data_IF_108973848952
#
_entry.id   IF_108973848952
#
_cell.length_a   1.000
_cell.length_b   1.000
_cell.length_c   1.000
_cell.angle_alpha   90.00
_cell.angle_beta   90.00
_cell.angle_gamma   90.00
#
_symmetry.space_group_name_H-M   'P 1'
#
loop_
_entity.id
_entity.type
_entity.pdbx_description
1 polymer ?
#
# COMPACT_ATOMS: atom_id res chain seq x y z
N UNK A 1 21.48 -66.51 -57.92
CA UNK A 1 20.91 -65.96 -58.58
C UNK A 1 19.33 -64.81 -58.04
N UNK A 2 19.71 -63.60 -57.80
CA UNK A 2 18.97 -62.21 -57.40
C UNK A 2 18.53 -62.06 -58.06
N UNK A 3 17.03 -61.18 -57.81
CA UNK A 3 16.12 -60.57 -58.69
C UNK A 3 15.62 -59.03 -58.04
N UNK A 4 16.22 -58.10 -58.91
CA UNK A 4 15.83 -56.40 -58.13
C UNK A 4 14.34 -56.87 -59.09
N UNK A 5 13.72 -55.46 -57.82
CA UNK A 5 12.72 -55.12 -58.21
C UNK A 5 12.38 -54.05 -57.61
N UNK A 6 12.95 -52.55 -57.40
CA UNK A 6 12.52 -51.23 -57.19
C UNK A 6 11.13 -50.65 -56.93
N UNK A 7 10.74 -50.33 -56.57
CA UNK A 7 9.33 -49.37 -56.02
C UNK A 7 9.49 -48.27 -55.04
N UNK A 8 9.99 -47.14 -55.68
CA UNK A 8 9.44 -45.48 -55.67
C UNK A 8 9.19 -45.27 -53.92
N UNK A 9 9.71 -44.08 -54.24
CA UNK A 9 9.82 -43.27 -52.77
C UNK A 9 8.41 -42.99 -52.73
N UNK A 10 7.72 -42.55 -51.45
CA UNK A 10 6.46 -41.71 -51.07
C UNK A 10 6.87 -40.86 -50.02
N UNK A 11 7.21 -39.41 -50.29
CA UNK A 11 6.67 -37.98 -49.76
C UNK A 11 5.16 -37.70 -49.66
N UNK A 12 4.91 -37.66 -48.60
CA UNK A 12 3.53 -37.34 -48.41
C UNK A 12 3.36 -35.82 -46.90
N UNK A 13 3.91 -34.57 -47.54
CA UNK A 13 3.16 -33.45 -47.14
C UNK A 13 1.82 -33.47 -47.69
N UNK A 14 0.88 -32.93 -46.25
CA UNK A 14 -0.53 -32.54 -46.80
C UNK A 14 -0.79 -31.57 -45.32
N UNK A 15 -0.50 -30.49 -45.49
CA UNK A 15 -1.49 -29.31 -44.86
C UNK A 15 -3.12 -29.73 -44.60
N UNK A 16 -4.00 -29.69 -43.59
CA UNK A 16 -5.27 -29.35 -43.93
C UNK A 16 -5.37 -28.34 -43.39
N UNK A 17 -6.26 -27.39 -44.52
CA UNK A 17 -6.96 -26.36 -45.32
C UNK A 17 -7.88 -25.85 -44.18
N UNK A 18 -8.03 -24.63 -44.52
CA UNK A 18 -9.54 -23.95 -43.73
C UNK A 18 -10.86 -24.40 -43.93
N UNK A 19 -11.72 -24.77 -43.13
CA UNK A 19 -13.26 -24.51 -43.57
C UNK A 19 -14.56 -24.29 -42.52
N UNK A 20 -14.75 -23.28 -42.51
CA UNK A 20 -15.88 -22.80 -42.17
C UNK A 20 -16.79 -23.28 -40.74
N UNK A 21 -17.16 -22.55 -39.87
CA UNK A 21 -18.26 -22.83 -38.57
C UNK A 21 -18.83 -21.37 -38.79
N UNK A 22 -20.09 -21.94 -38.73
CA UNK A 22 -21.45 -20.70 -38.57
C UNK A 22 -21.01 -19.59 -37.97
N UNK A 23 -21.72 -18.30 -38.28
CA UNK A 23 -22.14 -16.86 -37.54
C UNK A 23 -23.48 -17.28 -37.04
N UNK A 24 -23.86 -17.71 -35.80
CA UNK A 24 -24.59 -17.56 -34.81
C UNK A 24 -24.99 -16.81 -34.50
N UNK A 25 -25.85 -15.87 -35.20
CA UNK A 25 -26.07 -14.29 -34.55
C UNK A 25 -26.81 -14.28 -32.89
N UNK A 26 -26.62 -14.22 -32.30
CA UNK A 26 -27.01 -14.83 -30.78
C UNK A 26 -28.01 -13.13 -30.37
N UNK A 27 -28.93 -12.95 -30.33
CA UNK A 27 -30.08 -11.86 -30.28
C UNK A 27 -29.76 -11.35 -28.40
N UNK A 28 -29.24 -10.11 -28.06
CA UNK A 28 -28.44 -9.53 -26.76
C UNK A 28 -30.34 -9.26 -25.87
N UNK A 29 -30.17 -10.61 -25.22
CA UNK A 29 -31.64 -10.22 -23.96
C UNK A 29 -31.33 -9.31 -23.10
N UNK A 30 -31.81 -8.06 -22.80
CA UNK A 30 -32.11 -6.97 -21.88
C UNK A 30 -31.59 -8.19 -20.66
N UNK A 31 -30.34 -7.68 -19.86
CA UNK A 31 -30.48 -8.33 -18.32
C UNK A 31 -31.73 -7.65 -17.31
N UNK A 32 -32.34 -8.82 -16.74
CA UNK A 32 -33.31 -8.84 -16.10
C UNK A 32 -33.06 -7.93 -14.59
N UNK A 33 -33.72 -6.66 -14.04
CA UNK A 33 -33.28 -6.06 -12.80
C UNK A 33 -33.34 -7.07 -11.66
N UNK A 34 -32.24 -6.62 -10.58
CA UNK A 34 -31.97 -7.35 -9.65
C UNK A 34 -33.20 -7.44 -8.72
N UNK A 35 -33.48 -8.38 -7.92
CA UNK A 35 -35.03 -8.96 -6.97
C UNK A 35 -34.86 -7.85 -5.94
N UNK A 36 -35.79 -7.06 -5.65
CA UNK A 36 -35.80 -6.24 -4.44
C UNK A 36 -35.34 -6.48 -3.19
N UNK A 37 -34.32 -6.61 -2.64
CA UNK A 37 -33.52 -6.88 -1.15
C UNK A 37 -34.75 -6.39 -0.60
N UNK A 38 -35.05 -7.11 0.52
CA UNK A 38 -35.84 -6.26 2.11
C UNK A 38 -34.66 -5.69 2.77
N UNK A 39 -34.21 -4.51 3.00
CA UNK A 39 -33.51 -3.51 3.78
C UNK A 39 -33.74 -3.60 5.18
N UNK A 40 -33.30 -3.82 6.20
CA UNK A 40 -33.45 -3.40 7.53
C UNK A 40 -34.29 -2.51 7.52
N UNK A 41 -34.60 -2.71 8.83
CA UNK A 41 -36.19 -1.62 8.99
C UNK A 41 -37.27 -0.77 7.85
N UNK A 42 -37.04 -2.03 7.19
CA UNK A 42 -38.16 -1.67 5.62
C UNK A 42 -37.55 -0.03 5.71
N UNK A 43 -36.18 0.00 5.11
CA UNK A 43 -35.50 1.12 4.73
C UNK A 43 -35.46 1.13 3.35
N UNK A 44 -35.77 2.39 2.38
CA UNK A 44 -35.73 2.61 1.11
C UNK A 44 -34.47 2.15 0.57
N UNK A 45 -34.86 1.37 -0.84
CA UNK A 45 -33.53 1.42 -1.28
C UNK A 45 -32.92 2.74 -2.24
N UNK A 46 -31.61 3.03 -2.46
CA UNK A 46 -31.44 4.31 -3.22
C UNK A 46 -31.03 4.43 -4.55
N UNK A 47 -31.95 5.39 -4.75
CA UNK A 47 -31.47 6.17 -6.29
C UNK A 47 -30.40 6.86 -6.67
N UNK A 48 -29.70 7.11 -7.63
CA UNK A 48 -28.58 8.28 -7.79
C UNK A 48 -29.34 9.45 -7.28
N UNK A 49 -30.58 9.88 -7.20
CA UNK A 49 -31.08 11.35 -7.18
C UNK A 49 -31.25 11.08 -5.37
N UNK A 50 -31.64 10.28 -4.52
CA UNK A 50 -31.84 10.38 -3.17
C UNK A 50 -30.05 10.75 -2.64
N UNK A 51 -29.18 10.57 -3.23
CA UNK A 51 -27.45 10.88 -2.67
C UNK A 51 -27.38 12.17 -2.34
N UNK A 52 -28.21 12.98 -2.68
CA UNK A 52 -28.09 14.56 -2.94
C UNK A 52 -28.86 14.50 -1.39
N UNK A 53 -29.94 13.94 -1.31
CA UNK A 53 -30.38 13.74 0.12
C UNK A 53 -30.52 13.39 1.31
N UNK A 54 -29.24 12.12 1.08
CA UNK A 54 -28.38 11.60 2.15
C UNK A 54 -27.26 12.15 1.82
N UNK A 55 -26.31 12.88 1.00
CA UNK A 55 -25.42 13.73 1.71
C UNK A 55 -24.68 13.83 2.87
N UNK A 56 -25.98 14.27 3.91
CA UNK A 56 -25.19 14.38 5.63
C UNK A 56 -25.02 13.02 5.92
N UNK A 57 -25.97 12.12 5.69
CA UNK A 57 -25.69 10.93 6.38
C UNK A 57 -24.53 10.15 6.06
N UNK A 58 -24.22 10.36 4.60
CA UNK A 58 -22.82 9.40 4.16
C UNK A 58 -21.66 10.42 4.74
N UNK A 59 -21.79 12.16 5.19
CA UNK A 59 -20.78 12.89 5.87
C UNK A 59 -20.54 12.09 7.36
N UNK A 60 -21.72 12.07 7.85
CA UNK A 60 -20.89 11.36 9.14
C UNK A 60 -20.48 10.03 9.07
N UNK A 61 -21.16 9.00 7.92
CA UNK A 61 -20.67 7.51 7.88
C UNK A 61 -18.86 8.02 7.57
N UNK A 62 -18.25 9.27 6.38
CA UNK A 62 -16.99 9.00 5.69
C UNK A 62 -16.66 9.36 7.15
N UNK A 63 -16.78 10.70 7.44
CA UNK A 63 -15.80 11.46 8.89
C UNK A 63 -15.96 10.05 10.18
N UNK A 64 -17.00 9.06 10.25
CA UNK A 64 -16.52 8.24 11.38
C UNK A 64 -15.70 7.04 10.78
N UNK A 65 -15.70 6.83 9.63
CA UNK A 65 -14.83 5.67 8.95
C UNK A 65 -13.69 5.64 8.68
N UNK A 66 -13.90 6.83 7.63
CA UNK A 66 -12.76 6.90 7.09
C UNK A 66 -11.73 8.38 7.23
N UNK A 67 -12.80 9.14 8.20
CA UNK A 67 -11.89 10.64 8.42
C UNK A 67 -11.93 11.45 7.36
N UNK A 68 -12.80 11.26 6.90
CA UNK A 68 -13.18 12.40 5.62
C UNK A 68 -14.55 13.13 5.71
N UNK A 69 -13.78 14.52 5.56
CA UNK A 69 -14.87 15.39 5.31
C UNK A 69 -15.90 15.63 3.95
N UNK A 70 -17.00 15.70 4.25
CA UNK A 70 -18.08 15.59 3.08
C UNK A 70 -17.55 17.38 2.20
N UNK A 71 -17.71 18.06 3.37
CA UNK A 71 -17.78 19.13 3.49
C UNK A 71 -16.59 19.72 2.37
N UNK A 72 -15.46 19.22 2.30
CA UNK A 72 -13.90 19.67 2.03
C UNK A 72 -14.33 18.93 0.54
N UNK A 73 -14.94 18.56 -0.19
CA UNK A 73 -15.14 17.69 -1.61
C UNK A 73 -15.77 18.27 -2.27
N UNK A 74 -15.27 18.83 -3.73
CA UNK A 74 -16.37 19.37 -4.51
C UNK A 74 -17.06 18.39 -5.08
N UNK A 75 -18.49 19.00 -5.48
CA UNK A 75 -19.89 18.72 -6.36
C UNK A 75 -19.36 17.46 -6.93
N UNK A 76 -18.58 17.69 -8.01
CA UNK A 76 -17.86 17.00 -8.92
C UNK A 76 -17.28 15.10 -8.09
N UNK A 77 -16.42 15.82 -7.34
CA UNK A 77 -15.59 14.41 -6.59
C UNK A 77 -16.67 13.74 -5.70
N UNK A 78 -17.50 14.72 -4.99
CA UNK A 78 -18.85 13.75 -4.27
C UNK A 78 -19.31 12.90 -5.21
N UNK A 79 -19.99 13.12 -6.70
CA UNK A 79 -20.11 11.97 -7.31
C UNK A 79 -19.72 10.98 -7.67
N UNK A 80 -18.22 11.45 -8.31
CA UNK A 80 -17.29 10.43 -8.92
C UNK A 80 -16.31 9.66 -7.76
N UNK A 81 -16.71 9.79 -6.25
CA UNK A 81 -15.92 8.90 -5.62
C UNK A 81 -16.42 7.83 -5.35
N UNK A 82 -15.64 6.86 -5.84
CA UNK A 82 -15.82 5.20 -5.84
C UNK A 82 -16.71 4.87 -4.60
N UNK A 83 -16.19 4.72 -3.45
CA UNK A 83 -16.40 5.38 -1.75
C UNK A 83 -17.59 5.38 -1.58
N UNK A 84 -17.96 6.46 -2.37
CA UNK A 84 -19.95 7.05 -2.18
C UNK A 84 -20.70 5.56 -2.79
N UNK A 85 -20.19 5.38 -4.04
CA UNK A 85 -20.94 4.48 -5.09
C UNK A 85 -20.96 3.03 -4.96
N UNK A 86 -19.86 2.50 -4.19
CA UNK A 86 -19.41 1.41 -3.21
C UNK A 86 -20.73 1.50 -1.84
N UNK A 87 -20.85 2.59 -1.06
CA UNK A 87 -21.33 2.96 0.14
C UNK A 87 -23.34 2.77 0.10
N UNK A 88 -23.59 3.85 -1.56
CA UNK A 88 -24.78 3.39 -1.96
C UNK A 88 -24.98 1.56 -2.28
N UNK A 89 -24.32 1.30 -2.74
CA UNK A 89 -24.63 -0.30 -3.38
C UNK A 89 -24.38 -1.11 -2.17
N UNK A 90 -23.57 -1.24 -1.21
CA UNK A 90 -23.53 -1.74 0.08
C UNK A 90 -24.75 -1.37 0.79
N UNK A 91 -25.33 -0.26 0.85
CA UNK A 91 -26.91 0.16 1.51
C UNK A 91 -27.84 -0.77 0.58
N UNK A 92 -27.94 -0.33 -0.53
CA UNK A 92 -28.78 -1.59 -0.98
C UNK A 92 -28.50 -2.78 -1.29
N UNK A 93 -27.27 -3.22 -0.75
CA UNK A 93 -27.47 -4.56 -0.44
C UNK A 93 -27.72 -5.42 1.60
N UNK A 94 -28.15 -4.19 1.98
CA UNK A 94 -27.88 -4.62 3.51
C UNK A 94 -26.91 -4.66 4.24
N UNK A 95 -25.62 -4.42 3.63
CA UNK A 95 -24.42 -4.62 4.67
C UNK A 95 -24.27 -3.55 5.74
N UNK A 96 -24.54 -2.72 5.32
CA UNK A 96 -24.30 -1.31 6.79
C UNK A 96 -25.00 -1.84 8.15
N UNK A 97 -24.28 -1.85 8.95
CA UNK A 97 -24.69 -2.16 10.05
C UNK A 97 -26.52 -1.32 9.94
N UNK A 98 -27.11 -1.86 11.20
CA UNK A 98 -28.59 -1.49 11.09
C UNK A 98 -28.94 -0.36 11.61
N UNK A 99 -28.01 0.75 12.61
CA UNK A 99 -28.29 1.99 13.06
C UNK A 99 -28.30 2.61 11.65
N UNK A 100 -27.44 2.41 10.38
CA UNK A 100 -27.57 3.02 9.38
C UNK A 100 -28.65 3.25 8.44
N UNK A 101 -29.53 2.29 8.78
CA UNK A 101 -30.45 2.32 8.03
C UNK A 101 -32.20 3.36 8.09
N UNK A 102 -31.58 3.47 10.06
CA UNK A 102 -32.77 4.21 11.00
C UNK A 102 -33.14 5.61 10.03
N UNK A 103 -33.84 6.00 10.34
CA UNK A 103 -34.68 7.24 10.07
C UNK A 103 -34.13 8.22 11.39
N UNK A 104 -33.70 7.69 12.21
CA UNK A 104 -33.58 8.91 13.55
C UNK A 104 -32.31 9.32 13.30
N UNK A 105 -31.47 8.37 12.80
CA UNK A 105 -29.82 8.58 12.42
C UNK A 105 -29.81 9.68 11.08
N UNK A 106 -30.23 9.26 10.10
CA UNK A 106 -30.17 10.74 8.94
C UNK A 106 -31.02 12.31 9.97
N UNK A 107 -31.77 12.49 10.40
CA UNK A 107 -32.45 13.22 11.48
C UNK A 107 -31.78 14.21 12.35
N UNK A 108 -30.58 13.09 12.64
CA UNK A 108 -29.45 13.31 13.54
C UNK A 108 -28.80 14.66 12.92
N UNK A 109 -28.00 13.72 11.38
CA UNK A 109 -27.18 14.23 10.99
C UNK A 109 -27.72 15.33 10.03
N UNK A 110 -29.02 15.36 10.16
CA UNK A 110 -29.56 16.77 8.96
C UNK A 110 -29.80 17.92 9.91
N UNK A 111 -30.13 18.02 11.44
CA UNK A 111 -29.94 18.59 12.90
C UNK A 111 -28.42 19.15 12.73
N UNK A 112 -27.34 17.77 13.07
CA UNK A 112 -26.28 18.94 13.09
C UNK A 112 -25.41 19.51 11.95
N UNK A 113 -26.12 19.16 11.00
CA UNK A 113 -25.26 20.37 9.92
C UNK A 113 -26.12 21.43 9.57
N UNK A 114 -27.29 21.38 10.10
CA UNK A 114 -28.31 23.00 10.41
C UNK A 114 -27.63 23.68 10.97
N UNK A 115 -26.98 23.22 12.37
CA UNK A 115 -26.63 23.39 13.68
C UNK A 115 -25.49 24.17 13.16
N UNK A 116 -24.58 23.26 12.33
CA UNK A 116 -23.22 24.15 12.14
C UNK A 116 -23.47 24.82 10.87
N UNK A 117 -24.51 25.23 10.45
CA UNK A 117 -24.71 26.11 9.11
C UNK A 117 -24.59 27.56 10.00
N UNK A 118 -25.59 27.48 11.30
CA UNK A 118 -25.55 28.58 12.36
C UNK A 118 -24.76 29.47 12.93
N UNK A 119 -23.93 28.99 13.22
CA UNK A 119 -22.84 29.09 13.85
C UNK A 119 -21.71 29.35 13.54
N UNK A 120 -21.64 29.08 11.60
CA UNK A 120 -20.96 29.60 10.52
C UNK A 120 -21.24 30.79 10.34
N UNK A 121 -22.42 31.12 10.40
CA UNK A 121 -23.15 32.47 9.62
C UNK A 121 -23.34 33.27 10.76
N UNK A 122 -23.04 33.45 12.12
CA UNK A 122 -22.91 34.10 13.44
C UNK A 122 -21.21 34.96 13.35
N UNK A 123 -20.37 35.76 12.46
CA UNK A 123 -19.57 36.37 12.78
C UNK A 123 -19.31 36.36 14.66
N UNK A 124 -17.89 35.94 15.34
CA UNK A 124 -18.25 36.80 16.64
C UNK A 124 -17.89 38.22 16.26
N UNK A 125 -18.74 38.93 17.25
CA UNK A 125 -18.69 40.32 17.63
C UNK A 125 -17.72 40.06 17.97
N UNK A 126 -16.49 40.45 17.84
CA UNK A 126 -15.41 40.44 18.99
C UNK A 126 -15.48 42.35 19.76
N UNK A 127 -16.71 41.87 20.97
CA UNK A 127 -16.88 43.00 21.90
C UNK A 127 -15.60 42.76 22.66
N UNK A 128 -14.47 43.50 22.88
CA UNK A 128 -13.63 43.44 23.49
C UNK A 128 -14.26 44.27 25.32
N UNK A 129 -14.08 43.53 26.01
CA UNK A 129 -14.32 44.21 27.51
C UNK A 129 -12.67 44.44 27.80
N UNK A 130 -12.90 45.49 27.52
CA UNK A 130 -12.38 46.78 28.93
C UNK A 130 -12.46 46.60 30.18
N UNK A 131 -11.75 46.39 31.23
CA UNK A 131 -12.55 46.78 32.69
C UNK A 131 -11.19 46.00 33.31
N UNK A 132 -10.52 45.94 34.20
CA UNK A 132 -10.01 47.73 34.88
C UNK A 132 -8.82 46.75 35.51
N UNK A 133 -7.68 48.06 35.51
CA UNK A 133 -6.59 47.80 36.51
C UNK A 133 -6.78 48.45 37.72
N UNK A 134 -7.00 48.03 39.02
CA UNK A 134 -6.99 47.97 39.91
C UNK A 134 -7.15 47.51 41.19
N UNK A 135 -5.58 46.71 41.74
CA UNK A 135 -5.48 46.67 43.36
C UNK A 135 -6.24 45.88 44.00
N UNK A 136 -6.05 44.84 44.49
CA UNK A 136 -6.08 44.54 46.73
C UNK A 136 -5.19 43.51 46.62
N UNK A 137 -4.10 43.79 47.76
CA UNK A 137 -3.17 43.07 48.64
C UNK A 137 -3.34 42.20 49.58
N UNK A 138 -2.95 40.99 49.81
CA UNK A 138 -2.65 40.51 51.02
C UNK A 138 -3.36 39.23 51.33
N UNK A 139 -2.33 38.53 52.25
CA UNK A 139 -2.27 37.39 53.20
C UNK A 139 -2.16 35.85 53.05
N UNK A 140 -1.23 34.89 52.91
CA UNK A 140 -0.69 34.84 53.99
C UNK A 140 0.44 33.39 53.99
N UNK A 141 1.84 33.36 54.52
CA UNK A 141 2.64 32.83 55.05
C UNK A 141 3.70 32.91 55.30
N UNK A 142 4.44 33.22 56.24
CA UNK A 142 5.67 33.17 56.92
C UNK A 142 6.78 32.25 56.35
N UNK A 143 7.95 32.86 56.25
CA UNK A 143 9.30 32.91 57.55
C UNK A 143 10.13 34.18 57.05
N UNK A 144 10.28 35.10 58.14
CA UNK A 144 11.57 35.41 58.34
C UNK A 144 12.13 35.13 59.64
N UNK A 145 13.13 34.93 60.33
CA UNK A 145 14.12 36.38 60.26
C UNK A 145 15.46 35.73 59.77
N UNK A 146 16.67 37.02 60.12
CA UNK A 146 17.29 38.44 60.31
C UNK A 146 18.31 38.88 59.45
N UNK A 147 18.37 40.22 59.72
CA UNK A 147 19.70 40.99 59.31
C UNK A 147 20.89 40.51 58.95
N UNK A 148 21.57 41.02 57.85
CA UNK A 148 22.76 41.20 57.97
C UNK A 148 22.69 42.27 56.62
N UNK A 149 23.15 43.74 56.84
CA UNK A 149 23.56 44.82 56.11
C UNK A 149 24.86 44.03 56.13
N UNK A 150 25.76 43.84 54.79
CA UNK A 150 27.66 44.74 54.67
C UNK A 150 26.93 44.38 53.33
N UNK A 151 27.56 45.94 52.68
CA UNK A 151 28.36 46.45 51.64
C UNK A 151 29.71 45.83 51.29
N UNK A 152 29.94 44.91 50.36
CA UNK A 152 31.09 44.55 50.01
C UNK A 152 31.07 44.05 49.09
N UNK A 153 32.17 44.54 47.87
CA UNK A 153 32.81 45.09 46.86
C UNK A 153 32.88 43.79 46.15
N UNK A 154 32.18 42.90 45.54
CA UNK A 154 32.92 41.65 44.31
C UNK A 154 32.20 41.46 43.02
N UNK A 155 32.35 42.75 42.40
CA UNK A 155 32.50 42.85 40.79
C UNK A 155 33.80 41.66 40.62
N UNK A 156 33.62 40.21 40.64
CA UNK A 156 34.43 39.49 40.26
C UNK A 156 33.38 38.45 39.85
N UNK A 157 32.90 38.94 38.45
CA UNK A 157 32.79 38.21 37.07
C UNK A 157 32.48 39.28 35.88
N UNK A 158 32.88 38.76 34.89
CA UNK A 158 32.52 39.40 33.91
C UNK A 158 31.06 40.03 33.62
N UNK A 159 31.17 41.33 33.70
CA UNK A 159 29.23 41.33 33.79
C UNK A 159 28.62 41.17 32.64
N UNK A 160 27.67 40.36 32.41
CA UNK A 160 27.04 39.61 31.01
C UNK A 160 27.04 40.81 30.45
N UNK A 161 27.25 40.34 29.00
CA UNK A 161 26.38 41.54 28.43
C UNK A 161 25.35 41.71 28.17
N UNK A 162 24.56 43.01 28.37
CA UNK A 162 23.13 42.83 28.41
C UNK A 162 22.45 43.77 27.32
N UNK A 163 23.32 43.33 26.20
CA UNK A 163 22.81 43.27 24.56
C UNK A 163 23.15 42.14 24.04
N UNK A 164 23.02 40.58 24.48
CA UNK A 164 22.59 39.44 23.85
C UNK A 164 21.47 39.15 23.53
N UNK A 165 20.55 39.99 21.84
CA UNK A 165 19.48 39.40 21.25
C UNK A 165 19.84 37.94 21.66
N UNK A 166 18.84 37.60 22.43
CA UNK A 166 18.18 36.20 22.66
C UNK A 166 18.47 35.55 21.17
N UNK A 167 19.92 34.67 21.04
CA UNK A 167 20.21 33.91 19.63
C UNK A 167 19.58 32.48 19.91
N UNK A 168 18.14 32.25 19.53
CA UNK A 168 17.17 31.02 19.77
C UNK A 168 18.04 30.09 18.85
N UNK A 169 17.95 28.92 18.79
CA UNK A 169 18.49 27.61 18.38
C UNK A 169 18.13 28.17 16.63
N UNK A 170 18.78 28.25 15.59
CA UNK A 170 18.97 29.45 14.57
C UNK A 170 17.25 28.30 13.63
N UNK A 171 17.20 28.78 13.02
CA UNK A 171 15.63 28.46 12.34
C UNK A 171 16.45 27.05 10.92
N UNK A 172 15.81 25.96 11.38
CA UNK A 172 16.25 24.95 10.52
C UNK A 172 16.75 25.38 9.12
N UNK A 173 17.25 24.65 8.27
CA UNK A 173 17.98 25.24 6.64
C UNK A 173 17.04 24.15 6.58
N UNK A 174 16.43 24.47 5.18
CA UNK A 174 15.45 23.87 4.01
C UNK A 174 16.03 22.39 3.69
N UNK A 175 17.60 22.13 3.74
CA UNK A 175 18.54 20.77 3.53
C UNK A 175 17.95 20.28 5.19
N UNK A 176 17.93 20.66 6.36
CA UNK A 176 17.69 20.19 7.71
C UNK A 176 16.80 19.65 7.36
N UNK A 177 15.11 20.65 7.19
CA UNK A 177 13.99 20.37 7.16
C UNK A 177 13.71 18.77 5.92
N UNK A 178 14.46 18.83 5.05
CA UNK A 178 14.74 17.23 3.87
C UNK A 178 14.92 16.42 4.59
N UNK A 179 15.91 16.33 5.02
CA UNK A 179 17.03 15.37 6.31
C UNK A 179 16.25 14.39 7.15
N UNK A 180 15.57 15.67 7.48
CA UNK A 180 14.11 15.17 8.72
C UNK A 180 13.36 14.83 8.19
N UNK A 181 12.79 15.18 7.00
CA UNK A 181 11.66 14.18 6.50
C UNK A 181 12.47 12.77 5.48
N UNK A 182 12.79 12.51 5.60
CA UNK A 182 13.68 11.44 4.44
C UNK A 182 14.16 10.30 5.96
N UNK A 183 14.75 10.77 6.64
CA UNK A 183 14.70 10.17 8.02
C UNK A 183 13.25 9.80 8.83
N UNK A 184 11.98 10.61 8.69
CA UNK A 184 10.73 10.36 9.44
C UNK A 184 10.24 8.85 8.19
N UNK A 185 10.93 9.24 6.91
CA UNK A 185 9.85 8.63 5.88
C UNK A 185 10.53 6.86 5.72
N UNK A 186 12.28 6.73 6.17
CA UNK A 186 12.71 6.02 5.92
C UNK A 186 12.26 5.11 7.35
N UNK A 187 11.98 5.35 8.57
CA UNK A 187 11.53 4.70 9.83
C UNK A 187 10.09 4.45 9.56
N UNK A 188 9.14 5.22 9.02
CA UNK A 188 7.95 4.46 8.70
C UNK A 188 7.95 3.40 7.58
N UNK A 189 9.01 3.37 6.97
CA UNK A 189 9.23 2.03 5.89
C UNK A 189 9.36 0.91 6.77
N UNK A 190 10.72 1.07 7.69
CA UNK A 190 10.91 0.42 8.52
C UNK A 190 10.33 -0.27 9.39
N UNK A 191 9.10 0.36 10.39
CA UNK A 191 8.19 0.20 11.13
C UNK A 191 7.27 -0.60 10.37
N UNK A 192 6.85 -0.60 8.92
CA UNK A 192 5.78 -1.24 7.93
C UNK A 192 6.72 -2.49 7.72
N UNK A 193 8.16 -2.92 7.84
CA UNK A 193 8.24 -4.03 7.20
C UNK A 193 8.61 -4.88 8.55
N UNK A 194 8.94 -4.41 9.68
CA UNK A 194 8.53 -5.05 10.96
C UNK A 194 7.38 -5.44 11.49
N UNK A 195 6.54 -4.83 11.26
CA UNK A 195 4.92 -5.37 11.29
C UNK A 195 4.69 -6.62 10.30
N UNK A 196 5.30 -6.69 9.35
CA UNK A 196 4.83 -7.59 8.59
C UNK A 196 6.04 -8.71 8.62
N UNK A 197 7.10 -8.57 8.77
CA UNK A 197 8.09 -9.88 9.46
C UNK A 197 7.61 -10.25 10.68
N UNK A 198 7.25 -9.17 11.49
CA UNK A 198 6.16 -10.15 12.89
C UNK A 198 5.49 -10.82 12.49
N UNK A 199 4.22 -10.51 11.83
CA UNK A 199 3.27 -11.06 11.20
C UNK A 199 3.17 -12.71 10.66
N UNK A 200 4.93 -12.34 9.85
CA UNK A 200 5.23 -14.00 9.53
C UNK A 200 5.78 -14.81 9.93
N UNK A 201 6.42 -14.02 11.09
CA UNK A 201 7.11 -15.00 12.27
C UNK A 201 6.00 -15.61 12.92
N UNK A 202 4.42 -14.96 13.21
CA UNK A 202 3.95 -15.27 14.30
C UNK A 202 3.19 -16.41 13.25
N UNK A 203 2.59 -16.32 12.23
CA UNK A 203 2.04 -17.58 11.31
C UNK A 203 3.16 -18.52 10.78
N UNK A 204 4.27 -18.36 10.99
CA UNK A 204 5.33 -19.56 10.91
C UNK A 204 5.38 -19.94 12.06
N UNK A 205 5.27 -19.84 13.55
CA UNK A 205 5.21 -20.57 14.70
C UNK A 205 4.02 -21.15 14.72
N UNK A 206 2.72 -20.26 14.14
CA UNK A 206 1.38 -20.98 14.41
C UNK A 206 1.30 -22.00 13.83
N UNK A 207 1.97 -22.13 12.50
CA UNK A 207 2.42 -23.24 11.58
C UNK A 207 3.36 -24.43 12.41
N UNK A 208 4.30 -23.98 12.72
CA UNK A 208 5.20 -25.13 13.52
C UNK A 208 4.45 -26.13 14.73
N UNK A 209 3.80 -25.30 15.24
CA UNK A 209 3.07 -26.12 16.68
C UNK A 209 1.76 -26.79 15.96
N UNK A 210 1.30 -26.47 15.11
CA UNK A 210 0.10 -27.08 14.43
C UNK A 210 1.01 -28.42 13.75
N UNK A 211 2.37 -28.19 13.60
CA UNK A 211 3.02 -29.41 12.74
C UNK A 211 3.51 -29.77 13.88
N UNK A 212 3.44 -29.51 14.72
CA UNK A 212 3.83 -30.50 16.33
C UNK A 212 2.56 -31.14 16.88
N UNK A 213 1.38 -30.47 16.55
CA UNK A 213 0.52 -31.09 17.23
C UNK A 213 0.00 -32.12 16.19
N UNK A 214 0.20 -32.08 14.72
CA UNK A 214 -0.06 -33.44 14.18
C UNK A 214 1.00 -33.58 13.19
N UNK A 215 1.90 -34.53 13.23
CA UNK A 215 2.65 -34.65 12.46
C UNK A 215 2.52 -35.42 11.92
N UNK A 216 2.59 -34.57 10.03
CA UNK A 216 2.99 -34.89 9.24
C UNK A 216 4.00 -36.05 8.66
N UNK A 217 3.27 -37.32 7.52
CA UNK A 217 3.86 -38.11 7.03
C UNK A 217 4.99 -37.79 6.81
N UNK A 218 6.05 -38.70 7.05
CA UNK A 218 7.36 -38.40 6.37
C UNK A 218 7.87 -38.05 4.86
N UNK A 219 8.36 -36.88 4.84
CA UNK A 219 8.43 -36.51 3.30
C UNK A 219 9.04 -37.89 2.65
N UNK A 220 8.27 -38.29 1.48
CA UNK A 220 8.65 -39.29 0.76
C UNK A 220 7.82 -40.46 1.36
N UNK A 221 7.44 -40.48 2.29
CA UNK A 221 6.54 -41.67 2.66
C UNK A 221 5.29 -41.88 1.68
N UNK A 222 4.65 -43.30 1.34
CA UNK A 222 3.67 -43.57 -0.07
C UNK A 222 1.98 -43.00 1.22
N UNK A 223 2.35 -42.59 2.55
CA UNK A 223 1.18 -41.90 2.95
C UNK A 223 1.31 -41.11 3.23
N UNK A 224 2.52 -40.25 2.87
CA UNK A 224 2.45 -38.31 2.19
C UNK A 224 2.15 -38.31 1.14
N UNK A 225 2.33 -39.16 0.50
CA UNK A 225 1.87 -39.33 -1.29
C UNK A 225 0.47 -39.46 -1.36
N UNK A 226 -0.10 -40.04 -0.08
CA UNK A 226 -1.68 -40.23 -0.78
C UNK A 226 -2.38 -39.30 0.41
N UNK A 227 -1.81 -38.20 1.08
CA UNK A 227 -2.45 -37.49 2.20
C UNK A 227 -2.31 -35.90 1.15
N UNK A 228 -1.28 -36.28 0.26
CA UNK A 228 -1.07 -35.06 -0.54
C UNK A 228 -1.96 -34.88 -1.67
N UNK A 229 -2.04 -36.09 -1.98
CA UNK A 229 -3.68 -36.25 -2.91
C UNK A 229 -4.68 -36.16 -2.72
N UNK A 230 -4.97 -36.53 -1.33
CA UNK A 230 -6.02 -36.39 -0.84
C UNK A 230 -6.15 -34.64 -0.35
N UNK A 231 -5.36 -33.40 -0.12
CA UNK A 231 -5.36 -32.47 0.02
C UNK A 231 -5.83 -31.87 -1.20
N UNK A 232 -5.01 -32.15 -1.98
CA UNK A 232 -5.12 -31.72 -3.60
C UNK A 232 -7.22 -31.84 -4.13
N UNK A 233 -6.77 -33.14 -3.73
CA UNK A 233 -8.66 -33.87 -3.79
C UNK A 233 -9.91 -32.84 -3.46
N UNK A 234 -9.10 -32.61 -2.00
CA UNK A 234 -9.87 -31.67 -1.16
C UNK A 234 -10.15 -30.08 -1.48
N UNK A 235 -8.65 -29.59 -1.81
CA UNK A 235 -8.85 -28.46 -2.66
C UNK A 235 -9.29 -27.98 -3.79
N UNK A 236 -9.45 -28.96 -4.40
CA UNK A 236 -9.96 -29.34 -5.79
C UNK A 236 -11.88 -29.25 -5.35
N UNK A 237 -12.20 -29.68 -4.56
CA UNK A 237 -13.32 -30.11 -4.38
C UNK A 237 -14.02 -28.79 -3.75
N UNK A 238 -13.12 -28.03 -2.73
CA UNK A 238 -13.67 -27.06 -2.18
C UNK A 238 -14.00 -25.54 -3.29
N UNK A 239 -13.08 -25.68 -4.31
CA UNK A 239 -12.77 -24.55 -4.98
C UNK A 239 -14.04 -25.23 -6.18
N UNK A 240 -14.45 -26.25 -6.26
CA UNK A 240 -15.75 -26.62 -7.17
C UNK A 240 -16.97 -26.39 -6.26
N UNK A 241 -16.99 -26.44 -4.64
CA UNK A 241 -18.17 -26.73 -3.95
C UNK A 241 -18.37 -24.93 -3.49
N UNK A 242 -17.23 -24.17 -3.61
CA UNK A 242 -16.97 -22.97 -3.00
C UNK A 242 -17.87 -21.64 -4.47
N UNK A 243 -17.69 -22.94 -6.08
CA UNK A 243 -18.07 -22.10 -6.91
C UNK A 243 -19.70 -22.12 -7.32
N UNK A 244 -20.33 -22.71 -6.64
CA UNK A 244 -21.89 -23.36 -6.86
C UNK A 244 -22.28 -22.78 -5.30
N UNK A 245 -23.78 -21.90 -5.39
CA UNK A 245 -24.19 -21.73 -5.97
C UNK A 245 -24.05 -20.15 -6.84
N UNK A 246 -24.36 -19.68 -7.69
CA UNK A 246 -24.04 -18.28 -8.49
C UNK A 246 -23.14 -17.72 -8.72
N UNK A 247 -21.81 -19.05 -9.52
CA UNK A 247 -20.95 -17.84 -9.68
C UNK A 247 -20.94 -17.81 -11.44
N UNK A 248 -21.73 -16.89 -11.28
CA UNK A 248 -21.57 -15.79 -12.70
C UNK A 248 -20.35 -15.94 -13.33
N UNK A 249 -20.44 -16.92 -14.31
CA UNK A 249 -19.23 -17.23 -15.58
C UNK A 249 -19.08 -15.48 -16.19
N UNK A 250 -18.08 -15.45 -15.34
CA UNK A 250 -17.00 -14.32 -16.40
C UNK A 250 -16.60 -14.65 -17.38
N UNK A 251 -17.44 -14.03 -18.45
CA UNK A 251 -16.99 -13.84 -20.41
C UNK A 251 -15.53 -13.84 -20.05
N UNK A 252 -14.99 -15.14 -20.92
CA UNK A 252 -13.66 -15.18 -21.13
C UNK A 252 -12.74 -13.45 -21.69
N UNK A 253 -14.07 -12.64 -22.14
CA UNK A 253 -13.58 -11.60 -22.71
C UNK A 253 -13.32 -10.50 -21.29
N UNK A 254 -13.96 -10.37 -20.05
CA UNK A 254 -13.89 -9.97 -19.26
C UNK A 254 -12.65 -10.26 -18.31
N UNK A 255 -12.83 -11.56 -18.15
CA UNK A 255 -11.65 -12.49 -17.43
C UNK A 255 -9.78 -11.47 -18.08
N UNK A 256 -10.04 -11.04 -19.19
CA UNK A 256 -8.88 -10.70 -19.83
C UNK A 256 -9.01 -9.46 -20.83
N UNK A 257 -9.91 -8.73 -19.66
CA UNK A 257 -10.23 -7.25 -20.53
C UNK A 257 -9.98 -7.08 -22.08
N UNK A 258 -10.88 -7.85 -22.70
CA UNK A 258 -11.12 -7.73 -24.15
C UNK A 258 -8.90 -8.17 -25.11
N UNK A 259 -9.93 -7.39 -26.49
CA UNK A 259 -8.43 -8.26 -27.09
C UNK A 259 -7.49 -7.03 -26.76
N UNK A 260 -7.72 -5.50 -26.78
CA UNK A 260 -6.84 -4.62 -25.91
C UNK A 260 -6.45 -5.12 -24.81
N UNK A 261 -6.89 -5.71 -23.57
CA UNK A 261 -6.26 -5.41 -22.38
C UNK A 261 -5.14 -7.46 -22.52
N UNK A 262 -5.74 -8.18 -23.67
CA UNK A 262 -4.24 -9.00 -23.73
C UNK A 262 -2.94 -8.60 -24.32
N UNK A 263 -3.27 -7.61 -25.24
CA UNK A 263 -1.76 -6.93 -26.08
C UNK A 263 -0.94 -6.45 -24.90
N UNK A 264 -2.48 -5.39 -23.63
CA UNK A 264 -1.66 -4.41 -23.06
C UNK A 264 -0.48 -5.23 -21.92
N UNK A 265 -1.45 -6.72 -21.73
CA UNK A 265 -0.88 -7.83 -20.27
C UNK A 265 0.47 -8.67 -21.07
N UNK A 266 0.97 -8.80 -22.36
CA UNK A 266 1.42 -9.34 -22.92
C UNK A 266 3.14 -8.23 -22.99
N UNK A 267 2.21 -7.03 -23.29
CA UNK A 267 3.67 -6.09 -23.46
C UNK A 267 4.07 -5.73 -21.84
N UNK A 268 3.11 -5.66 -21.04
CA UNK A 268 3.61 -5.43 -19.44
C UNK A 268 4.66 -6.33 -19.00
N UNK A 269 4.14 -7.90 -19.37
CA UNK A 269 5.09 -8.48 -18.83
C UNK A 269 6.32 -8.67 -20.02
N UNK A 270 6.49 -8.54 -20.72
CA UNK A 270 7.34 -7.98 -21.98
C UNK A 270 8.32 -7.21 -21.35
N UNK A 271 7.77 -5.80 -20.99
CA UNK A 271 8.41 -4.74 -20.19
C UNK A 271 8.84 -5.59 -18.85
N UNK A 272 7.81 -6.27 -17.85
CA UNK A 272 8.72 -6.87 -16.93
C UNK A 272 10.29 -7.74 -17.43
N UNK A 273 9.58 -8.41 -18.10
CA UNK A 273 10.74 -9.34 -18.69
C UNK A 273 12.36 -8.42 -18.82
N UNK A 274 12.39 -7.82 -20.29
CA UNK A 274 13.35 -6.43 -20.53
C UNK A 274 14.01 -6.03 -18.89
N UNK A 275 12.91 -5.54 -17.93
CA UNK A 275 13.75 -4.73 -16.77
C UNK A 275 14.27 -5.85 -16.01
N UNK A 276 14.05 -7.35 -15.96
CA UNK A 276 14.64 -8.14 -15.04
C UNK A 276 15.82 -8.59 -15.78
N UNK A 277 16.21 -8.69 -17.11
CA UNK A 277 16.96 -9.00 -17.78
C UNK A 277 17.91 -7.75 -17.80
N UNK A 278 17.60 -5.94 -17.79
CA UNK A 278 18.29 -5.50 -17.54
C UNK A 278 19.18 -5.48 -16.24
N UNK A 279 18.14 -5.85 -14.85
CA UNK A 279 18.73 -5.99 -13.80
C UNK A 279 19.76 -7.02 -13.37
N UNK A 280 19.66 -8.19 -14.34
CA UNK A 280 20.45 -9.39 -14.20
C UNK A 280 21.63 -8.95 -15.15
N UNK A 281 21.91 -8.42 -15.97
CA UNK A 281 22.94 -7.42 -16.62
C UNK A 281 23.69 -6.59 -15.94
N UNK A 282 22.92 -5.82 -15.20
CA UNK A 282 23.68 -4.91 -14.83
C UNK A 282 24.23 -5.73 -13.39
N UNK A 283 23.36 -6.52 -12.80
CA UNK A 283 24.64 -7.29 -11.99
C UNK A 283 25.36 -8.05 -12.08
N UNK A 284 25.60 -8.90 -13.79
CA UNK A 284 26.30 -9.22 -14.05
C UNK A 284 27.70 -8.62 -14.31
N UNK A 285 27.31 -7.53 -14.95
CA UNK A 285 28.26 -6.42 -15.22
C UNK A 285 29.10 -5.98 -14.28
N UNK A 286 28.35 -5.52 -13.01
CA UNK A 286 29.29 -5.32 -11.97
C UNK A 286 30.06 -6.31 -11.47
N UNK A 287 29.56 -7.42 -11.46
CA UNK A 287 30.74 -8.72 -10.96
C UNK A 287 31.97 -9.09 -11.64
N UNK A 288 31.56 -8.75 -13.24
CA UNK A 288 32.38 -8.98 -14.04
C UNK A 288 33.66 -7.73 -13.63
N UNK A 289 33.19 -6.10 -13.54
CA UNK A 289 33.81 -5.35 -13.13
C UNK A 289 35.16 -5.79 -11.94
N UNK A 290 34.07 -6.39 -10.72
CA UNK A 290 34.75 -6.40 -9.79
C UNK A 290 36.11 -7.65 -10.06
N UNK A 291 35.60 -8.63 -10.69
CA UNK A 291 36.65 -10.14 -11.11
C UNK A 291 37.60 -9.15 -12.30
N UNK A 292 37.19 -8.31 -12.74
CA UNK A 292 38.53 -7.62 -13.84
C UNK A 292 39.71 -6.89 -12.90
N UNK A 293 38.59 -6.20 -12.03
CA UNK A 293 39.78 -5.25 -11.20
C UNK A 293 40.81 -6.04 -10.25
N UNK A 294 40.42 -7.57 -9.78
CA UNK A 294 41.02 -8.19 -8.87
C UNK A 294 42.08 -8.91 -9.55
N UNK A 295 41.55 -9.18 -11.07
CA UNK A 295 42.65 -9.98 -12.24
C UNK A 295 43.86 -8.55 -12.41
N UNK A 296 43.80 -7.75 -12.38
CA UNK A 296 43.71 -6.16 -13.01
C UNK A 296 45.17 -6.09 -11.73
N UNK A 297 44.72 -6.57 -10.97
CA UNK A 297 45.73 -5.95 -9.58
C UNK A 297 46.86 -7.18 -9.15
N UNK A 298 46.34 -8.45 -9.94
CA UNK A 298 47.66 -9.94 -10.18
C UNK A 298 48.19 -9.65 -11.37
N UNK A 299 47.89 -9.16 -12.21
CA UNK A 299 48.67 -8.44 -13.44
C UNK A 299 49.52 -7.72 -13.14
N UNK A 300 48.82 -6.52 -12.63
CA UNK A 300 50.22 -5.53 -11.81
C UNK A 300 50.53 -5.55 -10.92
N UNK A 301 50.83 -6.75 -10.33
CA UNK A 301 51.85 -7.44 -9.47
C UNK A 301 53.08 -7.68 -10.19
N UNK A 302 52.59 -9.18 -11.00
CA UNK A 302 53.42 -10.16 -12.16
C UNK A 302 54.06 -8.88 -13.10
N UNK A 303 53.38 -7.75 -13.69
CA UNK A 303 54.26 -6.71 -13.96
C UNK A 303 55.65 -6.31 -13.33
N UNK A 304 54.88 -5.78 -11.85
CA UNK A 304 56.07 -5.20 -11.38
C UNK A 304 57.14 -6.25 -11.11
N UNK A 305 56.94 -7.53 -10.67
CA UNK A 305 57.91 -8.45 -10.15
C UNK A 305 58.50 -9.27 -11.78
N UNK A 306 57.77 -8.58 -12.76
CA UNK A 306 58.65 -8.76 -14.00
C UNK A 306 59.57 -7.72 -14.30
N UNK A 307 59.39 -6.94 -14.19
CA UNK A 307 60.13 -5.34 -14.05
C UNK A 307 61.17 -5.32 -13.12
N UNK A 308 61.01 -6.07 -11.83
CA UNK A 308 62.53 -6.09 -11.00
C UNK A 308 63.30 -7.16 -11.41
N UNK A 309 62.88 -8.28 -11.99
CA UNK A 309 63.31 -9.34 -12.27
C UNK A 309 64.24 -9.09 -13.66
N UNK A 310 63.44 -8.04 -14.86
CA UNK A 310 64.24 -7.91 -16.16
C UNK A 310 65.54 -6.75 -15.15
N UNK A 311 65.00 -5.79 -14.59
CA UNK A 311 66.04 -4.86 -13.89
C UNK A 311 67.68 -5.72 -13.14
N UNK A 312 67.33 -6.89 -12.49
CA UNK A 312 68.03 -7.53 -12.12
C UNK A 312 68.92 -8.48 -13.32
N UNK A 313 68.39 -8.64 -14.28
CA UNK A 313 68.93 -9.17 -15.39
C UNK A 313 69.55 -8.21 -16.39
N UNK A 314 69.42 -7.40 -16.39
CA UNK A 314 69.79 -6.32 -16.89
C UNK A 314 70.71 -5.65 -16.29
N UNK A 315 71.07 -6.26 -15.19
CA UNK A 315 72.48 -5.71 -14.53
C UNK A 315 73.33 -7.13 -14.29
N UNK A 316 72.97 -8.09 -14.24
CA UNK A 316 73.78 -9.44 -14.30
C UNK A 316 74.25 -9.62 -15.84
N UNK A 317 73.83 -9.51 -16.86
CA UNK A 317 73.80 -9.87 -18.20
C UNK A 317 73.81 -8.85 -19.17
N UNK A 318 73.63 -7.81 -18.82
CA UNK A 318 73.64 -6.33 -19.87
C UNK A 318 74.90 -5.45 -19.74
#
# INVERSE_FOLDING_TARGET
>A
MPGDHHHSLRRRSRSPNHSRRDRDHHHKRRSRSPAPVQLPLNARALVKQDLKQFKRLFGLYLDIQKQIDIDELDETEIKAIPRLQHLTTSRNRAELAEGWYDPVTKEKADRAASEAKTTRRSPPSREQPEQDYRQHEQQTATIQPAANQDDSEDEYGPSLPTNTSRAGPAVPSIQDLQYRNELAGEDEIARRQDLRFDRKMDRKLQKERLEDLNPRAEPGSRERQLEKKREKAVANRAFREEKSPGAEEVGEGDLIGGEDGIKAHIQATQRKKSERELRKEEILRAREAEREERLAHHRAKEDKTMEMLKNLARQRYG
#
